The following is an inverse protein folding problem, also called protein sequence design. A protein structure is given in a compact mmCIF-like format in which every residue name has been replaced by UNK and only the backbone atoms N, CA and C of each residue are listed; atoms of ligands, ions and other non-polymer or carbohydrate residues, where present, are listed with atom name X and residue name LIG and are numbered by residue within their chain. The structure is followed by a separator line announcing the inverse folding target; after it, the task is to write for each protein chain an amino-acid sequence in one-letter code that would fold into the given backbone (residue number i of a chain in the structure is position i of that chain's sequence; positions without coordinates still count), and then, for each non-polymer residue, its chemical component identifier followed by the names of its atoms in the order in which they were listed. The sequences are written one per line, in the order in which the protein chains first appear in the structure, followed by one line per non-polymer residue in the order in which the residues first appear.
data_IF_212091765886
#
_entry.id   IF_212091765886
#
_cell.length_a   1.000
_cell.length_b   1.000
_cell.length_c   1.000
_cell.angle_alpha   90.00
_cell.angle_beta   90.00
_cell.angle_gamma   90.00
#
_symmetry.space_group_name_H-M   'P 1'
#
loop_
_entity.id
_entity.type
_entity.pdbx_description
1 polymer ?
#
# COMPACT_ATOMS: atom_id res chain seq x y z
N UNK A 1 20.63 58.23 19.39
CA UNK A 1 19.73 57.58 18.41
C UNK A 1 19.76 56.46 18.43
N UNK A 2 18.45 55.89 18.35
CA UNK A 2 18.33 54.60 18.61
C UNK A 2 18.25 53.39 17.58
N UNK A 3 18.64 52.67 18.15
CA UNK A 3 19.30 51.51 17.10
C UNK A 3 18.47 50.12 17.71
N UNK A 4 16.99 50.27 17.17
CA UNK A 4 16.01 49.77 17.22
C UNK A 4 15.92 48.13 16.25
N UNK A 5 16.78 47.05 17.06
CA UNK A 5 16.54 45.69 17.42
C UNK A 5 15.28 45.40 15.97
N UNK A 6 15.52 44.35 15.37
CA UNK A 6 14.54 42.89 15.07
C UNK A 6 15.64 41.76 14.55
N UNK A 7 15.68 41.18 15.74
CA UNK A 7 16.17 39.31 15.79
C UNK A 7 15.21 39.06 15.11
N UNK A 8 14.85 38.28 13.83
CA UNK A 8 14.08 37.01 14.14
C UNK A 8 14.66 35.47 14.88
N UNK A 9 13.71 34.96 15.42
CA UNK A 9 14.32 33.60 15.91
C UNK A 9 13.98 32.64 14.98
N UNK A 10 14.97 32.02 15.40
CA UNK A 10 14.59 30.29 15.24
C UNK A 10 13.12 29.50 15.32
N UNK A 11 12.21 29.01 14.75
CA UNK A 11 11.90 28.08 14.98
C UNK A 11 11.78 26.38 14.33
N UNK A 12 12.55 25.60 15.60
CA UNK A 12 12.34 24.35 14.74
C UNK A 12 11.31 23.73 14.90
N UNK A 13 10.30 23.36 14.32
CA UNK A 13 9.31 22.29 14.33
C UNK A 13 9.43 20.99 14.34
N UNK A 14 9.37 21.16 16.19
CA UNK A 14 9.59 19.94 17.13
C UNK A 14 8.24 19.23 16.54
N UNK A 15 8.36 18.25 16.42
CA UNK A 15 6.75 17.42 15.97
C UNK A 15 6.27 16.93 17.82
N UNK A 16 5.74 17.07 18.34
CA UNK A 16 4.97 16.50 19.51
C UNK A 16 5.14 15.26 19.16
N UNK A 17 5.84 14.03 19.91
CA UNK A 17 5.01 13.16 20.33
C UNK A 17 4.01 13.16 21.91
N UNK A 18 2.91 12.65 21.12
CA UNK A 18 2.31 12.87 22.40
C UNK A 18 2.21 11.39 22.76
N UNK A 19 2.51 10.80 23.98
CA UNK A 19 1.98 9.40 24.84
C UNK A 19 0.88 10.01 25.84
N UNK A 20 -0.04 9.21 25.70
CA UNK A 20 -1.19 9.64 26.67
C UNK A 20 -1.30 7.62 27.10
N UNK A 21 -1.18 8.04 28.59
CA UNK A 21 -1.88 7.06 29.37
C UNK A 21 -2.75 7.20 30.54
N UNK A 22 -4.23 7.25 30.30
CA UNK A 22 -5.37 6.34 31.25
C UNK A 22 -5.36 7.79 32.00
N UNK A 23 -6.92 8.50 31.80
CA UNK A 23 -7.73 9.09 32.69
C UNK A 23 -9.77 8.40 32.04
N UNK A 24 -9.88 7.55 33.54
CA UNK A 24 -11.15 6.71 33.31
C UNK A 24 -12.05 7.71 33.20
N UNK A 25 -12.67 7.40 31.70
CA UNK A 25 -14.22 8.56 32.38
C UNK A 25 -14.80 7.13 30.78
N UNK A 26 -16.01 7.28 31.36
CA UNK A 26 -16.45 6.47 29.92
C UNK A 26 -17.12 7.33 28.88
N UNK A 27 -16.13 8.27 28.51
CA UNK A 27 -16.90 8.46 27.09
C UNK A 27 -17.39 7.60 26.28
N UNK A 28 -19.01 7.66 26.17
CA UNK A 28 -18.89 7.16 24.67
C UNK A 28 -18.62 7.67 23.73
N UNK A 29 -17.83 6.83 23.01
CA UNK A 29 -17.14 6.82 21.67
C UNK A 29 -17.95 6.44 20.94
N UNK A 30 -19.26 6.96 20.09
CA UNK A 30 -19.93 6.96 18.74
C UNK A 30 -18.39 6.56 17.92
N UNK A 31 -17.42 5.36 17.74
CA UNK A 31 -16.74 4.83 17.13
C UNK A 31 -17.67 5.00 15.49
N UNK A 32 -17.85 5.93 14.74
CA UNK A 32 -17.99 6.32 13.41
C UNK A 32 -17.87 5.34 12.28
N UNK A 33 -17.88 4.22 12.69
CA UNK A 33 -17.12 2.88 11.68
C UNK A 33 -17.15 3.79 10.29
N UNK A 34 -16.75 4.39 10.65
CA UNK A 34 -16.26 4.80 8.28
C UNK A 34 -16.02 3.47 7.94
N UNK A 35 -17.53 2.59 7.25
CA UNK A 35 -17.59 1.44 6.45
C UNK A 35 -16.51 1.59 5.20
N UNK A 36 -14.94 1.36 5.12
CA UNK A 36 -14.04 1.72 3.87
C UNK A 36 -14.59 0.41 3.50
N UNK A 37 -15.13 0.73 2.70
CA UNK A 37 -16.10 0.55 1.10
C UNK A 37 -15.03 0.75 0.05
N UNK A 38 -14.40 0.59 -0.21
CA UNK A 38 -13.43 0.27 -1.59
C UNK A 38 -14.78 0.74 -3.02
N UNK A 39 -14.59 2.25 -3.48
CA UNK A 39 -15.17 2.64 -4.38
C UNK A 39 -15.60 2.06 -5.67
N UNK A 40 -16.31 1.39 -6.02
CA UNK A 40 -16.79 0.39 -6.97
C UNK A 40 -15.93 0.67 -8.47
N UNK A 41 -15.24 1.84 -8.63
CA UNK A 41 -15.17 2.12 -10.55
C UNK A 41 -13.81 2.10 -9.84
N UNK A 42 -12.97 2.42 -8.75
CA UNK A 42 -11.37 2.48 -8.72
C UNK A 42 -11.50 0.32 -8.21
N UNK A 43 -12.51 -0.31 -7.66
CA UNK A 43 -12.37 -1.85 -7.59
C UNK A 43 -12.06 -2.40 -9.34
N UNK A 44 -13.00 -2.19 -10.43
CA UNK A 44 -12.95 -2.52 -11.58
C UNK A 44 -11.98 -1.62 -12.45
N UNK A 45 -11.52 -0.80 -11.79
CA UNK A 45 -10.01 -0.39 -12.93
C UNK A 45 -8.84 -1.39 -12.19
N UNK A 46 -8.70 -1.40 -10.87
CA UNK A 46 -7.53 -2.44 -10.22
C UNK A 46 -7.62 -3.86 -10.57
N UNK A 47 -9.26 -4.29 -11.08
CA UNK A 47 -9.55 -5.65 -11.41
C UNK A 47 -8.95 -5.82 -12.80
N UNK A 48 -9.04 -4.67 -14.05
CA UNK A 48 -8.52 -5.01 -15.26
C UNK A 48 -7.02 -5.28 -15.36
N UNK A 49 -6.56 -4.46 -14.08
CA UNK A 49 -4.74 -5.22 -14.12
C UNK A 49 -4.40 -6.35 -14.20
N UNK A 50 -5.42 -7.05 -13.33
CA UNK A 50 -5.24 -8.62 -13.08
C UNK A 50 -3.57 -8.56 -12.38
N UNK A 51 -3.32 -8.31 -11.54
CA UNK A 51 -2.24 -8.13 -10.53
C UNK A 51 -2.26 -9.22 -10.02
N UNK A 52 -1.36 -10.15 -9.83
CA UNK A 52 -1.42 -12.14 -9.39
C UNK A 52 0.25 -11.93 -8.81
N UNK A 53 -0.27 -12.43 -7.32
CA UNK A 53 1.05 -13.24 -6.90
C UNK A 53 0.72 -14.64 -6.04
N UNK A 54 1.52 -16.14 -6.52
CA UNK A 54 0.94 -16.76 -5.86
C UNK A 54 -0.33 -17.04 -6.65
N UNK A 55 -2.04 -17.32 -5.59
CA UNK A 55 -3.45 -17.70 -5.95
C UNK A 55 -3.95 -16.58 -5.70
N UNK A 56 -3.27 -15.58 -5.44
CA UNK A 56 -4.11 -14.28 -4.75
C UNK A 56 -4.08 -13.10 -5.97
N UNK A 57 -4.96 -12.68 -6.45
CA UNK A 57 -5.09 -11.97 -7.45
C UNK A 57 -6.11 -10.37 -6.89
N UNK A 58 -5.22 -8.83 -6.63
CA UNK A 58 -5.22 -7.68 -6.37
C UNK A 58 -7.08 -7.05 -6.46
N UNK A 59 -7.67 -7.11 -5.96
CA UNK A 59 -8.99 -6.59 -5.98
C UNK A 59 -9.91 -7.67 -6.49
N UNK A 60 -9.88 -8.71 -6.03
CA UNK A 60 -10.42 -10.29 -6.56
C UNK A 60 -10.71 -10.13 -5.26
N UNK A 61 -11.83 -11.21 -4.92
CA UNK A 61 -12.62 -11.46 -3.47
C UNK A 61 -11.58 -13.07 -2.92
N UNK A 62 -11.41 -13.37 -1.80
CA UNK A 62 -10.70 -14.73 -1.48
C UNK A 62 -11.63 -15.40 -1.51
N UNK A 63 -11.60 -16.55 -2.42
CA UNK A 63 -12.17 -17.80 -2.06
C UNK A 63 -12.44 -18.50 -1.11
N UNK A 64 -13.33 -19.60 -0.94
CA UNK A 64 -13.51 -20.23 0.33
C UNK A 64 -12.78 -20.80 1.35
N UNK A 65 -11.66 -21.67 0.20
CA UNK A 65 -10.47 -22.14 0.39
C UNK A 65 -9.64 -21.12 1.28
N UNK A 66 -9.10 -19.63 0.23
CA UNK A 66 -8.35 -18.88 1.20
C UNK A 66 -8.76 -18.45 2.66
N UNK A 67 -10.33 -18.18 2.41
CA UNK A 67 -10.83 -18.20 4.05
C UNK A 67 -10.38 -19.00 4.89
N UNK A 68 -10.49 -20.14 4.68
CA UNK A 68 -10.36 -21.16 5.44
C UNK A 68 -8.64 -20.79 6.17
N UNK A 69 -7.93 -20.79 5.19
CA UNK A 69 -6.19 -20.59 5.58
C UNK A 69 -6.27 -19.60 6.36
N UNK A 70 -6.71 -18.17 5.98
CA UNK A 70 -7.49 -17.05 6.88
C UNK A 70 -7.49 -16.86 7.88
N UNK A 71 -8.68 -17.76 8.37
CA UNK A 71 -8.74 -18.26 9.65
C UNK A 71 -7.62 -19.32 10.59
N UNK A 72 -7.38 -19.97 9.93
CA UNK A 72 -5.59 -20.78 10.69
C UNK A 72 -4.48 -19.97 10.73
N UNK A 73 -4.34 -18.96 9.79
CA UNK A 73 -3.20 -18.40 9.66
C UNK A 73 -3.04 -16.69 10.11
N UNK A 74 -4.38 -16.50 10.69
CA UNK A 74 -4.35 -15.03 10.94
C UNK A 74 -3.07 -13.71 11.33
N UNK A 75 -2.94 -13.04 11.08
CA UNK A 75 -1.85 -12.02 11.82
C UNK A 75 -2.64 -10.58 12.83
N UNK A 76 -2.02 -10.63 13.30
CA UNK A 76 -2.21 -9.10 13.65
C UNK A 76 -2.92 -8.17 12.86
N UNK A 77 -3.96 -7.47 13.02
CA UNK A 77 -4.95 -6.42 12.91
C UNK A 77 -3.89 -4.84 12.35
N UNK A 78 -3.63 -4.74 11.02
CA UNK A 78 -3.05 -3.17 11.08
C UNK A 78 -3.45 -1.90 10.68
N UNK A 79 -4.96 -2.11 10.54
CA UNK A 79 -5.92 -1.44 9.41
C UNK A 79 -7.10 -1.37 9.86
N UNK A 80 -7.88 -0.30 10.39
CA UNK A 80 -9.50 -0.68 10.44
C UNK A 80 -10.34 -0.90 9.40
N UNK A 81 -10.93 -2.23 9.29
CA UNK A 81 -11.81 -2.39 8.35
C UNK A 81 -11.17 -3.26 7.11
N UNK A 82 -10.37 -3.74 8.20
CA UNK A 82 -9.23 -5.40 7.37
C UNK A 82 -8.62 -6.13 7.84
N UNK A 83 -8.69 -6.87 7.37
CA UNK A 83 -7.99 -8.47 8.26
C UNK A 83 -6.73 -8.89 7.42
N UNK A 84 -5.86 -9.77 8.12
CA UNK A 84 -4.80 -10.21 7.24
C UNK A 84 -4.06 -11.63 7.87
N UNK A 85 -3.75 -12.39 6.99
CA UNK A 85 -3.18 -13.58 7.31
C UNK A 85 -2.08 -14.14 6.65
N UNK A 86 -1.35 -15.09 6.63
CA UNK A 86 0.23 -15.74 6.05
C UNK A 86 -0.54 -16.69 5.50
N UNK A 87 -0.18 -17.17 4.20
CA UNK A 87 -0.36 -18.74 3.34
C UNK A 87 1.32 -18.79 2.51
N UNK A 88 1.82 -19.48 2.98
CA UNK A 88 3.48 -19.90 2.50
C UNK A 88 4.10 -19.02 3.63
N UNK A 89 4.90 -17.88 2.17
CA UNK A 89 5.72 -16.71 2.14
C UNK A 89 4.90 -15.57 1.84
N UNK A 90 3.57 -15.68 1.44
CA UNK A 90 2.88 -14.70 1.27
C UNK A 90 1.91 -14.26 2.97
N UNK A 91 2.21 -12.71 2.67
CA UNK A 91 1.30 -12.40 3.58
C UNK A 91 -0.07 -11.20 3.00
N UNK A 92 -1.26 -11.47 3.05
CA UNK A 92 -2.50 -10.91 2.45
C UNK A 92 -3.31 -10.23 3.30
N UNK A 93 -3.62 -9.13 3.02
CA UNK A 93 -4.49 -8.21 3.49
C UNK A 93 -5.90 -8.31 2.75
N UNK A 94 -6.98 -8.17 3.31
CA UNK A 94 -8.07 -7.94 3.25
C UNK A 94 -9.13 -7.34 3.51
N UNK A 95 -9.93 -6.41 3.09
CA UNK A 95 -11.08 -6.21 3.46
C UNK A 95 -11.91 -6.87 4.24
N UNK A 96 -12.60 -6.08 5.12
CA UNK A 96 -13.36 -6.92 6.14
C UNK A 96 -15.02 -6.56 5.54
N UNK A 97 -15.72 -7.87 5.51
CA UNK A 97 -17.16 -8.06 5.06
C UNK A 97 -17.23 -8.08 3.17
N UNK A 98 -16.21 -7.89 2.32
CA UNK A 98 -16.44 -7.84 0.87
C UNK A 98 -15.24 -9.21 1.18
N UNK A 99 -13.93 -9.41 1.69
CA UNK A 99 -13.37 -10.28 1.40
C UNK A 99 -12.52 -10.12 0.15
N UNK A 100 -12.54 -8.59 -0.24
CA UNK A 100 -11.56 -8.12 -1.14
C UNK A 100 -10.07 -8.24 -0.97
N UNK A 101 -8.96 -9.02 -2.21
CA UNK A 101 -7.97 -9.06 -1.66
C UNK A 101 -7.02 -7.22 -1.73
N UNK A 102 -6.34 -6.36 -0.53
CA UNK A 102 -5.76 -4.95 -0.81
C UNK A 102 -4.15 -4.97 -0.90
N UNK A 103 -3.87 -5.87 -0.31
CA UNK A 103 -2.23 -6.07 -0.89
C UNK A 103 -1.92 -8.00 -0.57
N UNK A 104 -0.89 -7.97 -0.95
CA UNK A 104 -0.24 -9.23 -0.76
C UNK A 104 1.44 -8.59 -1.23
N UNK A 105 2.38 -9.50 0.20
CA UNK A 105 3.59 -9.22 0.09
C UNK A 105 4.27 -10.00 0.73
N UNK A 106 5.51 -10.91 0.69
CA UNK A 106 6.29 -11.49 0.66
C UNK A 106 7.54 -10.92 1.13
N UNK A 107 8.34 -11.21 2.44
CA UNK A 107 9.05 -10.56 3.36
C UNK A 107 11.07 -11.69 3.41
N UNK A 108 11.93 -11.86 3.11
CA UNK A 108 12.65 -12.58 3.04
C UNK A 108 14.02 -11.74 3.47
N UNK A 109 14.57 -12.05 5.08
CA UNK A 109 15.30 -10.99 5.31
C UNK A 109 16.80 -10.96 4.63
N UNK A 110 16.80 -12.73 3.50
CA UNK A 110 18.09 -12.61 2.90
C UNK A 110 17.42 -13.42 1.68
N UNK A 111 17.88 -12.89 0.63
CA UNK A 111 17.78 -13.77 -0.83
C UNK A 111 18.99 -13.38 -1.32
N UNK A 112 19.06 -15.12 -2.08
CA UNK A 112 20.07 -14.88 -2.82
C UNK A 112 20.07 -14.31 -4.41
N UNK A 113 21.29 -13.63 -4.33
CA UNK A 113 21.92 -13.02 -5.90
C UNK A 113 20.67 -13.55 -7.13
N UNK A 114 21.23 -15.02 -7.22
CA UNK A 114 20.23 -15.51 -8.27
C UNK A 114 18.50 -15.49 -8.14
N UNK A 115 18.10 -15.64 -7.14
CA UNK A 115 16.59 -15.50 -6.83
C UNK A 115 15.95 -13.95 -6.55
N UNK A 116 16.95 -12.96 -6.39
CA UNK A 116 16.82 -11.77 -6.98
C UNK A 116 16.12 -11.73 -8.43
N UNK A 117 17.54 -12.07 -8.93
CA UNK A 117 17.19 -11.81 -10.42
C UNK A 117 16.12 -12.52 -11.18
N UNK A 118 16.35 -13.87 -10.73
CA UNK A 118 15.15 -14.48 -11.68
C UNK A 118 13.67 -13.78 -10.70
N UNK A 119 13.31 -12.91 -9.88
CA UNK A 119 12.23 -12.73 -9.37
C UNK A 119 12.14 -11.50 -10.24
N UNK A 120 13.53 -10.18 -10.32
CA UNK A 120 12.91 -9.27 -11.38
C UNK A 120 12.49 -9.61 -12.59
N UNK A 121 13.71 -10.83 -13.25
CA UNK A 121 12.86 -11.27 -14.80
C UNK A 121 11.41 -11.99 -14.59
N UNK A 122 10.73 -12.51 -13.71
CA UNK A 122 9.35 -13.03 -13.71
C UNK A 122 8.31 -11.76 -13.76
N UNK A 123 8.93 -10.79 -12.81
CA UNK A 123 8.04 -9.44 -12.83
C UNK A 123 8.64 -8.57 -13.97
N UNK A 124 9.54 -8.57 -14.54
CA UNK A 124 9.40 -7.87 -15.85
C UNK A 124 8.91 -8.79 -17.14
N UNK A 125 8.99 -9.84 -16.89
CA UNK A 125 8.12 -10.65 -17.86
C UNK A 125 6.72 -10.81 -17.40
N UNK A 126 6.25 -10.75 -16.64
CA UNK A 126 4.78 -10.72 -16.24
C UNK A 126 4.42 -9.15 -16.34
N UNK A 127 4.95 -8.12 -15.76
CA UNK A 127 4.96 -6.63 -15.56
C UNK A 127 5.45 -5.47 -16.51
N UNK A 128 5.97 -6.17 -17.24
CA UNK A 128 7.04 -5.24 -18.16
C UNK A 128 7.71 -4.91 -17.40
N UNK A 129 8.61 -3.83 -17.54
CA UNK A 129 9.85 -3.16 -17.20
C UNK A 129 9.11 -2.30 -16.26
N UNK A 130 10.28 -1.95 -14.85
CA UNK A 130 9.76 -1.10 -14.25
C UNK A 130 10.09 0.39 -14.24
N UNK A 131 9.08 1.12 -13.64
CA UNK A 131 9.23 2.37 -14.08
C UNK A 131 11.13 3.05 -13.66
N UNK A 132 11.56 3.85 -14.66
CA UNK A 132 12.36 4.79 -14.43
C UNK A 132 13.07 5.32 -12.87
N UNK A 133 11.92 5.46 -12.16
CA UNK A 133 11.88 5.76 -11.12
C UNK A 133 12.72 4.79 -10.05
N UNK A 134 13.92 4.82 -10.13
CA UNK A 134 14.63 3.57 -8.91
C UNK A 134 15.04 4.59 -8.11
N UNK A 135 14.28 4.33 -6.76
CA UNK A 135 14.45 5.22 -6.14
C UNK A 135 15.30 4.09 -4.91
N UNK A 136 16.67 4.27 -4.92
CA UNK A 136 17.86 3.59 -4.48
C UNK A 136 17.67 2.34 -5.04
N UNK A 137 17.53 1.52 -4.45
CA UNK A 137 17.84 -0.34 -4.50
C UNK A 137 16.27 -1.12 -4.65
N UNK A 138 15.07 -0.03 -4.91
CA UNK A 138 13.47 -0.33 -5.17
C UNK A 138 13.14 0.25 -6.21
N UNK A 139 12.56 -1.39 -6.74
CA UNK A 139 11.92 -1.55 -8.39
C UNK A 139 10.25 -0.89 -8.32
N UNK A 140 9.76 -0.41 -9.02
CA UNK A 140 8.58 0.21 -9.36
C UNK A 140 8.37 0.01 -10.31
N UNK A 141 6.61 -0.59 -10.03
CA UNK A 141 5.54 -0.09 -11.34
C UNK A 141 4.55 0.63 -10.55
N UNK A 142 4.00 0.96 -11.48
CA UNK A 142 2.99 1.95 -11.18
C UNK A 142 2.02 2.20 -12.37
N UNK A 143 0.32 1.76 -11.41
CA UNK A 143 -0.65 1.85 -12.11
C UNK A 143 -1.47 2.81 -12.23
N UNK A 144 -2.21 3.11 -13.04
CA UNK A 144 -3.43 3.80 -13.42
C UNK A 144 -4.68 3.41 -14.02
N UNK A 145 -5.73 3.78 -14.04
CA UNK A 145 -6.94 3.33 -14.52
C UNK A 145 -6.45 2.53 -15.89
N UNK A 146 -5.14 3.86 -16.74
CA UNK A 146 -5.42 3.48 -18.39
C UNK A 146 -4.53 2.52 -18.32
N UNK A 147 -4.17 1.94 -17.14
CA UNK A 147 -2.33 0.83 -17.25
C UNK A 147 -1.61 1.37 -16.70
N UNK A 148 -0.37 0.65 -16.95
CA UNK A 148 1.11 0.83 -16.64
C UNK A 148 1.77 2.37 -17.29
N UNK A 149 1.95 3.17 -16.13
CA UNK A 149 2.81 4.46 -16.43
C UNK A 149 4.23 4.22 -16.43
N UNK A 150 4.54 4.32 -17.70
CA UNK A 150 5.51 3.91 -18.74
C UNK A 150 7.11 5.21 -18.59
N UNK A 151 8.20 5.15 -19.44
CA UNK A 151 9.51 6.32 -19.30
C UNK A 151 8.72 7.77 -19.93
N UNK A 152 7.65 7.30 -20.81
CA UNK A 152 7.40 8.42 -21.79
C UNK A 152 6.52 9.45 -20.74
N UNK A 153 6.13 9.63 -19.83
CA UNK A 153 5.57 9.81 -18.85
C UNK A 153 5.78 9.08 -17.88
N UNK A 154 6.47 10.17 -16.80
CA UNK A 154 7.03 10.03 -15.50
C UNK A 154 5.83 10.14 -14.60
N UNK A 155 5.93 9.56 -13.39
CA UNK A 155 5.17 9.37 -12.36
C UNK A 155 4.70 10.41 -11.85
N UNK A 156 5.85 11.42 -11.56
CA UNK A 156 5.73 13.08 -11.08
C UNK A 156 4.69 13.72 -12.38
N UNK A 157 5.22 13.34 -13.76
CA UNK A 157 4.28 14.09 -14.37
C UNK A 157 2.86 13.96 -14.16
N UNK A 158 2.53 12.25 -14.33
CA UNK A 158 1.40 12.25 -14.26
C UNK A 158 0.51 12.64 -12.55
N UNK A 159 1.10 12.39 -11.93
CA UNK A 159 0.42 12.88 -10.70
C UNK A 159 0.27 14.06 -10.34
N UNK A 160 1.11 15.06 -10.89
CA UNK A 160 1.02 16.52 -11.35
C UNK A 160 -0.38 17.02 -12.12
N UNK A 161 -0.46 16.34 -13.39
CA UNK A 161 -1.51 16.40 -13.92
C UNK A 161 -3.25 15.78 -13.86
N UNK A 162 -2.56 14.45 -12.87
CA UNK A 162 -4.22 13.68 -12.35
C UNK A 162 -4.13 13.83 -11.08
N UNK A 163 -3.34 14.64 -10.08
CA UNK A 163 -3.57 14.32 -9.30
C UNK A 163 -3.17 13.22 -8.27
N UNK A 164 -3.21 13.38 -6.57
CA UNK A 164 -2.20 12.08 -6.02
C UNK A 164 -2.87 10.64 -6.15
N UNK A 165 -4.47 10.59 -6.26
CA UNK A 165 -4.95 9.62 -5.99
C UNK A 165 -5.21 8.81 -7.52
N UNK A 166 -4.68 9.51 -8.69
CA UNK A 166 -4.30 9.28 -9.89
C UNK A 166 -3.72 7.31 -9.89
N UNK A 167 -3.08 7.60 -9.15
CA UNK A 167 -2.12 6.24 -9.34
C UNK A 167 -3.11 5.23 -8.27
N UNK A 168 -3.44 3.97 -8.57
CA UNK A 168 -4.49 2.80 -8.30
C UNK A 168 -3.33 1.65 -7.94
N UNK A 169 -2.67 1.52 -8.34
CA UNK A 169 -1.94 0.06 -7.73
C UNK A 169 -0.47 -0.03 -7.98
N UNK A 170 0.04 -0.05 -7.10
CA UNK A 170 1.85 -0.43 -7.44
C UNK A 170 2.48 -2.00 -7.26
N UNK A 171 3.24 -1.86 -7.71
CA UNK A 171 4.29 -3.04 -7.43
C UNK A 171 6.06 -2.41 -6.94
N UNK A 172 5.95 -2.86 -5.58
CA UNK A 172 7.26 -2.87 -5.17
C UNK A 172 8.47 -3.73 -4.65
N UNK A 173 9.15 -3.77 -5.07
CA UNK A 173 10.60 -4.56 -5.04
C UNK A 173 11.47 -4.16 -3.98
#
# INVERSE_FOLDING_TARGET
MGKDMRRNKIVPLAILIAILFIGNTPLLSAASTVDSKIPQDLLKDVQALKLQRGDYVLGMPLTSEQLEVAKKHGLPKTASGTFRFKDGELQIVAEEGSNIVIAISEYHPKWPKKQVKDLVGEFTLGFGFPTATAHGRTLYWFYSADGRLLEEVSYKDYVMEHGKYSVIATIKM
#
